data_IF_967017323085
#
_entry.id   IF_967017323085
#
_cell.length_a   1.000
_cell.length_b   1.000
_cell.length_c   1.000
_cell.angle_alpha   90.00
_cell.angle_beta   90.00
_cell.angle_gamma   90.00
#
_symmetry.space_group_name_H-M   'P 1'
#
loop_
_entity.id
_entity.type
_entity.pdbx_description
1 polymer ?
#
# COMPACT_ATOMS: atom_id res chain seq x y z
N UNK A 1 -5.72 21.95 -22.18
CA UNK A 1 -4.17 21.90 -21.92
C UNK A 1 -3.80 22.01 -20.27
N UNK A 2 -3.40 20.78 -19.58
CA UNK A 2 -3.27 21.25 -18.33
C UNK A 2 -1.59 21.18 -18.20
N UNK A 3 -0.94 22.46 -18.75
CA UNK A 3 0.36 22.93 -17.98
C UNK A 3 0.43 22.55 -16.44
N UNK A 4 1.06 22.08 -15.93
CA UNK A 4 1.42 21.62 -14.68
C UNK A 4 3.31 21.96 -14.09
N UNK A 5 3.19 23.24 -13.86
CA UNK A 5 4.73 24.07 -13.48
C UNK A 5 4.74 23.88 -11.72
N UNK A 6 5.93 24.10 -11.63
CA UNK A 6 6.75 24.12 -10.41
C UNK A 6 5.55 25.14 -9.66
N UNK A 7 5.60 26.35 -10.30
CA UNK A 7 4.99 27.43 -9.75
C UNK A 7 3.35 27.25 -9.27
N UNK A 8 2.52 26.36 -9.89
CA UNK A 8 1.24 25.54 -9.81
C UNK A 8 1.12 24.72 -8.76
N UNK A 9 2.48 24.18 -8.54
CA UNK A 9 3.08 23.29 -7.22
C UNK A 9 2.67 24.25 -5.55
N UNK A 10 3.63 25.12 -5.94
CA UNK A 10 3.38 26.44 -4.83
C UNK A 10 2.43 26.74 -4.40
N UNK A 11 1.40 27.39 -5.71
CA UNK A 11 0.38 27.97 -5.43
C UNK A 11 -0.54 27.04 -4.51
N UNK A 12 -0.53 25.93 -5.25
CA UNK A 12 -1.76 24.77 -4.27
C UNK A 12 -1.46 24.49 -3.03
N UNK A 13 0.03 24.54 -2.79
CA UNK A 13 0.38 23.91 -1.56
C UNK A 13 -0.43 25.21 -0.21
N UNK A 14 -0.07 26.25 -0.89
CA UNK A 14 -0.88 27.57 0.10
C UNK A 14 -2.38 27.65 0.02
N UNK A 15 -2.56 27.16 -0.63
CA UNK A 15 -4.56 27.70 -0.78
C UNK A 15 -5.03 26.72 0.59
N UNK A 16 -5.87 27.36 1.63
CA UNK A 16 -6.96 26.31 2.37
C UNK A 16 -7.20 25.37 2.20
N UNK A 17 -7.30 24.03 2.47
CA UNK A 17 -7.90 22.46 1.63
C UNK A 17 -9.20 23.05 1.95
N UNK A 18 -9.86 22.52 0.66
CA UNK A 18 -11.33 22.39 0.74
C UNK A 18 -11.72 21.21 1.81
N UNK A 19 -13.09 21.77 1.84
CA UNK A 19 -13.78 20.55 2.53
C UNK A 19 -13.45 19.06 2.38
N UNK A 20 -13.81 19.16 0.88
CA UNK A 20 -13.69 17.89 0.16
C UNK A 20 -12.00 17.26 0.16
N UNK A 21 -11.15 18.17 0.13
CA UNK A 21 -9.99 17.57 0.51
C UNK A 21 -9.71 17.15 1.74
N UNK A 22 -10.35 17.73 2.92
CA UNK A 22 -10.50 17.40 4.26
C UNK A 22 -10.86 16.56 4.27
N UNK A 23 -11.78 15.94 4.02
CA UNK A 23 -13.04 14.61 3.91
C UNK A 23 -11.94 13.49 3.65
N UNK A 24 -11.22 13.96 2.11
CA UNK A 24 -10.74 12.34 1.66
C UNK A 24 -9.14 12.30 2.16
N UNK A 25 -8.17 13.65 3.41
CA UNK A 25 -7.41 13.43 3.80
C UNK A 25 -7.73 12.77 5.26
N UNK A 26 -8.39 13.04 6.15
CA UNK A 26 -8.65 12.76 7.35
C UNK A 26 -8.59 11.72 7.87
N UNK A 27 -8.58 10.27 7.05
CA UNK A 27 -7.98 9.17 7.55
C UNK A 27 -7.55 8.38 6.59
N UNK A 28 -6.44 9.03 5.85
CA UNK A 28 -5.38 8.53 4.47
C UNK A 28 -5.03 7.25 4.80
N UNK A 29 -4.79 7.69 6.10
CA UNK A 29 -3.51 6.67 7.16
C UNK A 29 -3.74 5.57 7.80
N UNK A 30 -5.51 5.26 8.11
CA UNK A 30 -5.88 4.10 8.79
C UNK A 30 -5.84 2.55 8.21
N UNK A 31 -5.50 2.38 6.96
CA UNK A 31 -5.13 0.91 6.89
C UNK A 31 -6.14 1.03 5.51
N UNK A 32 -5.89 -0.65 5.34
CA UNK A 32 -6.86 -0.98 4.11
C UNK A 32 -7.94 -1.12 3.32
N UNK A 33 -8.65 -0.63 4.22
CA UNK A 33 -10.65 -0.18 4.02
C UNK A 33 -10.80 1.60 3.76
N UNK A 34 -9.65 2.51 3.61
CA UNK A 34 -9.71 3.64 3.82
C UNK A 34 -10.76 4.66 3.24
N UNK A 35 -11.02 3.99 1.49
CA UNK A 35 -12.13 4.45 0.68
C UNK A 35 -13.40 4.15 1.61
N UNK A 36 -13.71 2.67 2.29
CA UNK A 36 -14.68 2.33 2.05
C UNK A 36 -15.25 3.28 3.31
N UNK A 37 -14.43 3.39 4.44
CA UNK A 37 -14.48 4.03 5.98
C UNK A 37 -14.39 5.64 5.59
N UNK A 38 -14.05 6.35 4.57
CA UNK A 38 -13.92 7.70 3.98
C UNK A 38 -15.33 8.10 3.25
N UNK A 39 -16.11 6.85 2.52
CA UNK A 39 -16.70 7.35 0.83
C UNK A 39 -17.79 7.69 1.48
N UNK A 40 -18.67 7.29 2.97
CA UNK A 40 -19.95 8.11 3.05
C UNK A 40 -19.47 9.48 2.98
N UNK A 41 -18.38 10.12 4.49
CA UNK A 41 -18.05 11.28 4.09
C UNK A 41 -18.27 12.20 3.15
N UNK A 42 -17.37 11.87 2.05
CA UNK A 42 -17.05 12.07 1.15
C UNK A 42 -18.48 12.57 0.41
N UNK A 43 -18.86 11.20 -0.01
CA UNK A 43 -20.35 11.73 -0.64
C UNK A 43 -21.17 12.44 -0.25
N UNK A 44 -21.04 12.29 0.82
CA UNK A 44 -22.25 13.65 1.95
C UNK A 44 -21.38 14.85 1.18
N UNK A 45 -20.06 15.07 1.23
CA UNK A 45 -19.56 16.67 0.73
C UNK A 45 -19.74 16.65 -1.03
N UNK A 46 -19.55 15.72 -1.12
CA UNK A 46 -19.93 16.10 -2.93
C UNK A 46 -21.60 16.50 -3.36
N UNK A 47 -22.25 15.76 -2.31
CA UNK A 47 -23.42 16.14 -2.98
C UNK A 47 -24.15 17.18 -1.74
N UNK A 48 -23.52 18.02 -1.21
CA UNK A 48 -23.65 19.40 -0.81
C UNK A 48 -22.97 20.54 -2.03
N UNK A 49 -22.29 19.84 -2.72
CA UNK A 49 -21.58 20.63 -3.79
C UNK A 49 -22.21 20.93 -4.59
N UNK A 50 -22.17 22.21 -5.81
CA UNK A 50 -22.80 22.32 -6.90
C UNK A 50 -21.97 21.67 -7.83
N UNK A 51 -22.46 20.96 -9.02
CA UNK A 51 -21.47 20.17 -9.76
C UNK A 51 -20.52 20.65 -10.17
N UNK A 52 -20.66 22.08 -10.40
CA UNK A 52 -19.33 22.56 -11.15
C UNK A 52 -18.41 23.21 -10.08
N UNK A 53 -18.58 23.09 -8.79
CA UNK A 53 -17.64 23.18 -7.85
C UNK A 53 -16.97 21.62 -6.96
N UNK A 54 -17.63 20.59 -7.20
CA UNK A 54 -17.27 19.46 -7.04
C UNK A 54 -16.15 18.82 -7.98
N UNK A 55 -16.78 19.17 -9.45
CA UNK A 55 -15.64 19.11 -10.56
C UNK A 55 -14.75 19.64 -10.74
N UNK A 56 -14.97 20.59 -9.97
CA UNK A 56 -13.61 21.55 -9.94
C UNK A 56 -12.38 21.31 -8.75
N UNK A 57 -13.41 20.71 -7.55
CA UNK A 57 -12.51 19.96 -6.20
C UNK A 57 -11.37 18.99 -6.64
N UNK A 58 -12.63 18.31 -7.00
CA UNK A 58 -12.04 17.10 -7.94
C UNK A 58 -10.92 17.03 -8.29
N UNK A 59 -10.71 17.93 -9.75
CA UNK A 59 -9.71 18.22 -10.41
C UNK A 59 -8.30 18.71 -9.47
N UNK A 60 -9.03 19.49 -8.37
CA UNK A 60 -7.35 20.19 -7.82
C UNK A 60 -6.89 18.95 -7.17
N UNK A 61 -7.26 17.86 -6.46
CA UNK A 61 -7.44 16.26 -5.83
C UNK A 61 -6.31 15.99 -6.82
N UNK A 62 -7.20 15.20 -7.94
CA UNK A 62 -6.39 14.57 -8.72
C UNK A 62 -5.09 15.39 -9.46
N UNK A 63 -4.80 16.55 -8.82
CA UNK A 63 -3.78 17.45 -10.26
C UNK A 63 -2.87 17.24 -8.73
N UNK A 64 -3.31 17.93 -7.59
CA UNK A 64 -2.48 17.41 -6.35
C UNK A 64 -1.88 16.09 -5.65
N UNK A 65 -2.42 15.26 -5.94
CA UNK A 65 -2.57 13.51 -6.11
C UNK A 65 -0.78 13.13 -6.95
N UNK A 66 -1.11 13.15 -8.26
CA UNK A 66 -0.05 13.51 -9.41
C UNK A 66 1.24 14.24 -9.02
N UNK A 67 1.11 15.35 -8.30
CA UNK A 67 2.06 16.60 -8.01
C UNK A 67 3.30 15.92 -6.70
N UNK A 68 2.05 15.50 -5.83
CA UNK A 68 2.85 14.83 -4.76
C UNK A 68 3.85 13.49 -5.28
N UNK A 69 2.70 12.42 -6.34
CA UNK A 69 3.57 11.82 -6.67
C UNK A 69 5.01 11.87 -7.61
N UNK A 70 5.12 12.67 -8.48
CA UNK A 70 6.11 13.29 -9.10
C UNK A 70 7.32 13.77 -8.88
N UNK A 71 6.83 14.19 -7.05
CA UNK A 71 8.20 15.48 -6.45
C UNK A 71 9.03 14.00 -6.67
N UNK A 72 9.00 12.66 -6.31
CA UNK A 72 9.94 11.74 -5.73
C UNK A 72 10.75 11.51 -6.96
N UNK A 73 10.87 11.77 -8.69
CA UNK A 73 11.46 11.62 -9.54
C UNK A 73 12.26 13.43 -9.69
N UNK A 74 13.38 12.53 -10.41
CA UNK A 74 14.35 13.50 -10.84
C UNK A 74 13.91 14.87 -12.20
N UNK A 75 14.22 16.29 -11.70
CA UNK A 75 13.21 16.95 -12.87
C UNK A 75 13.57 16.44 -14.38
N UNK A 76 14.32 15.42 -14.73
CA UNK A 76 14.01 15.14 -16.33
C UNK A 76 12.58 14.17 -15.95
N UNK A 77 12.76 13.45 -15.52
CA UNK A 77 11.75 12.10 -14.97
C UNK A 77 10.36 12.65 -14.99
N UNK A 78 10.54 13.91 -14.13
CA UNK A 78 9.25 13.93 -13.73
C UNK A 78 8.58 14.99 -14.97
N UNK A 79 9.19 16.06 -15.46
CA UNK A 79 8.96 16.40 -16.98
C UNK A 79 8.49 15.68 -17.83
N UNK A 80 8.86 14.57 -18.03
CA UNK A 80 8.71 13.12 -19.25
C UNK A 80 7.33 12.90 -18.31
N UNK A 81 7.09 12.51 -17.40
CA UNK A 81 5.73 11.88 -17.15
C UNK A 81 4.77 12.67 -17.23
N UNK A 82 5.19 14.18 -16.84
CA UNK A 82 4.00 14.88 -16.70
C UNK A 82 3.46 15.56 -18.28
N UNK A 83 4.67 15.09 -19.24
CA UNK A 83 4.41 15.63 -20.37
C UNK A 83 3.64 14.25 -21.00
N UNK A 84 3.78 12.92 -21.26
CA UNK A 84 3.21 11.67 -21.04
C UNK A 84 1.92 11.48 -20.97
N UNK A 85 1.74 11.92 -19.24
CA UNK A 85 0.39 11.81 -18.79
C UNK A 85 -0.27 12.71 -19.56
N UNK A 86 0.05 14.35 -19.86
CA UNK A 86 -0.52 15.04 -20.43
C UNK A 86 -1.25 14.93 -21.66
N UNK A 87 -0.74 13.85 -22.47
CA UNK A 87 -0.98 13.42 -23.64
C UNK A 87 -1.85 12.29 -23.90
N UNK A 88 -1.74 11.53 -22.99
CA UNK A 88 -2.73 10.86 -22.63
C UNK A 88 -3.95 10.94 -22.58
N UNK A 89 -4.00 11.91 -21.04
CA UNK A 89 -5.13 12.65 -20.25
C UNK A 89 -5.73 13.80 -21.67
N UNK A 90 -5.37 14.17 -22.15
CA UNK A 90 -5.81 15.11 -23.30
C UNK A 90 -6.13 14.91 -24.50
N UNK A 91 -6.39 13.48 -24.49
CA UNK A 91 -6.81 12.70 -25.67
C UNK A 91 -8.09 12.35 -25.47
N UNK A 92 -8.44 12.47 -26.54
CA UNK A 92 -10.11 12.78 -26.52
C UNK A 92 -10.87 10.93 -27.35
N UNK A 93 -9.57 10.16 -28.03
CA UNK A 93 -9.78 9.30 -28.57
C UNK A 93 -8.76 7.77 -27.69
N UNK A 94 -9.92 7.27 -27.41
CA UNK A 94 -9.29 5.61 -26.32
C UNK A 94 -7.78 4.84 -27.32
N UNK A 95 -7.99 5.05 -29.12
CA UNK A 95 -6.92 4.43 -29.19
C UNK A 95 -5.91 5.66 -29.79
N UNK A 96 -5.59 6.84 -29.72
CA UNK A 96 -4.50 7.52 -30.21
C UNK A 96 -4.08 7.60 -28.00
N UNK A 97 -4.74 7.33 -27.52
CA UNK A 97 -4.55 7.47 -25.82
C UNK A 97 -3.73 5.93 -25.64
N UNK A 98 -4.31 4.65 -26.39
CA UNK A 98 -3.39 3.88 -25.85
C UNK A 98 -2.32 3.92 -27.23
N UNK A 99 -2.03 4.38 -28.02
CA UNK A 99 -0.92 4.72 -28.86
C UNK A 99 0.32 5.31 -27.88
N UNK A 100 -0.42 6.10 -27.63
CA UNK A 100 0.91 7.56 -26.36
C UNK A 100 0.94 6.97 -25.70
N UNK A 101 0.21 5.72 -25.17
CA UNK A 101 0.54 5.23 -23.29
C UNK A 101 1.70 4.00 -23.97
N UNK A 102 1.19 3.71 -25.40
CA UNK A 102 2.21 2.36 -25.39
C UNK A 102 3.85 2.78 -26.22
N UNK A 103 3.40 3.78 -26.56
CA UNK A 103 5.12 5.35 -27.42
C UNK A 103 5.43 5.69 -25.59
N UNK A 104 4.59 6.05 -24.77
CA UNK A 104 5.42 6.73 -23.74
C UNK A 104 6.62 5.41 -22.70
N UNK A 105 6.43 4.39 -23.39
CA UNK A 105 6.77 2.93 -22.37
C UNK A 105 7.43 3.68 -21.26
N UNK A 106 5.89 3.62 -20.09
CA UNK A 106 6.71 4.00 -18.63
C UNK A 106 7.50 3.09 -18.19
N UNK A 107 7.66 1.62 -18.47
CA UNK A 107 8.39 0.83 -17.85
C UNK A 107 10.20 1.12 -18.40
N UNK A 108 10.39 2.12 -18.84
CA UNK A 108 12.08 2.46 -19.45
C UNK A 108 11.82 3.11 -18.28
N UNK A 109 11.59 3.94 -17.32
CA UNK A 109 11.61 4.46 -16.39
C UNK A 109 11.11 4.81 -15.31
N UNK A 110 9.87 3.92 -15.16
CA UNK A 110 8.92 3.44 -13.88
C UNK A 110 9.20 2.42 -13.33
N UNK A 111 8.91 1.97 -12.56
CA UNK A 111 8.86 0.46 -11.40
C UNK A 111 7.01 0.50 -11.76
N UNK A 112 7.20 -1.05 -11.99
CA UNK A 112 5.99 -1.95 -12.41
C UNK A 112 4.84 -1.08 -10.69
N UNK A 113 5.02 -1.06 -10.02
CA UNK A 113 4.54 -0.19 -8.63
C UNK A 113 4.09 0.84 -9.28
N UNK A 114 5.03 2.20 -9.28
CA UNK A 114 5.09 3.28 -10.06
C UNK A 114 4.34 3.27 -11.10
N UNK A 115 4.29 2.62 -11.65
CA UNK A 115 3.40 2.70 -12.79
C UNK A 115 1.97 2.07 -12.51
N UNK A 116 1.77 1.23 -11.56
CA UNK A 116 0.29 1.01 -11.29
C UNK A 116 -0.68 2.22 -10.27
N UNK A 117 0.15 3.53 -10.22
CA UNK A 117 -0.06 4.48 -9.62
C UNK A 117 -0.72 5.66 -10.38
N UNK A 118 0.62 5.34 -11.68
CA UNK A 118 0.30 6.56 -12.77
C UNK A 118 -1.09 5.74 -13.47
N UNK A 119 -1.45 4.65 -13.56
CA UNK A 119 -2.74 4.19 -14.23
C UNK A 119 -4.04 4.55 -13.27
N UNK A 120 -3.65 4.63 -12.33
CA UNK A 120 -5.02 5.02 -11.49
C UNK A 120 -4.97 6.78 -11.55
N UNK A 121 -4.06 7.40 -11.62
CA UNK A 121 -4.22 8.81 -11.88
C UNK A 121 -5.13 8.68 -13.35
N UNK A 122 -4.81 8.05 -14.43
CA UNK A 122 -4.88 8.64 -15.62
C UNK A 122 -6.21 7.95 -15.50
N UNK A 123 -7.08 6.97 -14.67
CA UNK A 123 -7.78 6.66 -14.41
C UNK A 123 -9.10 7.25 -13.61
N UNK A 124 -8.55 8.38 -13.60
CA UNK A 124 -8.81 9.44 -12.38
C UNK A 124 -9.18 10.44 -13.19
N UNK A 125 -8.00 10.95 -13.90
CA UNK A 125 -8.57 12.63 -14.69
C UNK A 125 -9.56 11.56 -16.16
N UNK A 126 -9.78 10.39 -16.58
CA UNK A 126 -10.35 9.79 -17.91
C UNK A 126 -12.07 9.96 -16.57
N UNK A 127 -12.06 9.50 -15.48
CA UNK A 127 -13.81 9.53 -15.11
C UNK A 127 -13.98 10.85 -14.52
N UNK A 128 -13.10 11.82 -14.12
CA UNK A 128 -13.67 13.29 -14.23
C UNK A 128 -13.94 13.83 -15.55
N UNK A 129 -13.50 13.41 -16.37
CA UNK A 129 -13.58 13.68 -18.07
C UNK A 129 -14.93 13.09 -18.40
N UNK A 130 -15.40 12.13 -17.99
CA UNK A 130 -16.65 11.00 -18.04
C UNK A 130 -17.60 12.48 -17.28
N UNK A 131 -17.20 12.46 -15.51
CA UNK A 131 -18.57 13.07 -15.04
C UNK A 131 -18.60 14.49 -15.57
N UNK A 132 -17.90 15.16 -16.51
CA UNK A 132 -17.59 16.53 -16.71
C UNK A 132 -18.81 16.37 -17.98
N UNK A 133 -18.98 15.38 -18.50
CA UNK A 133 -19.70 14.76 -19.99
C UNK A 133 -21.36 14.36 -19.35
N UNK A 134 -21.07 14.15 -17.98
CA UNK A 134 -22.54 13.85 -17.31
C UNK A 134 -22.85 14.92 -16.23
N UNK A 135 -22.51 16.09 -16.47
CA UNK A 135 -22.75 17.20 -15.69
C UNK A 135 -24.58 17.96 -16.24
N UNK A 136 -24.92 17.48 -17.35
CA UNK A 136 -25.89 17.77 -17.55
C UNK A 136 -27.52 16.67 -17.15
N UNK A 137 -26.96 15.61 -16.68
CA UNK A 137 -27.26 14.53 -16.42
C UNK A 137 -27.10 14.36 -15.11
N UNK A 138 -27.51 15.04 -14.53
CA UNK A 138 -27.24 15.27 -12.46
C UNK A 138 -26.75 13.89 -11.70
N UNK A 139 -27.60 12.60 -11.92
CA UNK A 139 -27.58 11.43 -10.76
C UNK A 139 -26.14 10.34 -11.47
N UNK A 140 -25.74 10.46 -12.42
CA UNK A 140 -24.12 10.37 -12.91
C UNK A 140 -22.95 10.57 -12.20
N UNK A 141 -23.21 12.10 -12.48
CA UNK A 141 -21.57 12.84 -12.26
C UNK A 141 -21.25 13.03 -10.55
N UNK A 142 -22.00 12.75 -9.83
CA UNK A 142 -21.52 12.33 -8.22
C UNK A 142 -20.90 11.05 -7.84
N UNK A 143 -21.87 10.22 -8.29
CA UNK A 143 -20.72 8.48 -8.65
C UNK A 143 -19.27 8.86 -9.33
N UNK A 144 -19.54 9.14 -10.58
CA UNK A 144 -18.16 9.29 -11.38
C UNK A 144 -17.11 10.19 -10.80
N UNK A 145 -18.00 11.09 -10.10
CA UNK A 145 -16.16 11.59 -9.04
C UNK A 145 -15.71 11.39 -8.06
N UNK A 146 -16.71 10.04 -7.18
CA UNK A 146 -16.38 9.87 -6.01
C UNK A 146 -15.68 8.69 -6.88
N UNK A 147 -15.73 8.02 -7.82
CA UNK A 147 -14.93 6.96 -8.17
C UNK A 147 -13.85 8.02 -8.79
N UNK A 148 -13.66 8.85 -9.32
CA UNK A 148 -12.43 9.34 -9.74
C UNK A 148 -11.54 10.01 -8.71
N UNK A 149 -12.07 10.03 -7.31
CA UNK A 149 -11.46 10.43 -5.92
C UNK A 149 -10.47 8.89 -5.57
N UNK A 150 -11.17 7.80 -5.60
CA UNK A 150 -10.79 6.36 -5.22
C UNK A 150 -9.74 6.52 -5.83
N UNK A 151 -9.65 6.47 -7.51
CA UNK A 151 -8.47 6.36 -8.40
C UNK A 151 -7.20 7.39 -8.06
N UNK A 152 -7.60 8.60 -7.16
CA UNK A 152 -6.79 9.60 -7.28
C UNK A 152 -5.77 9.57 -6.29
N UNK A 153 -6.72 8.27 -5.10
CA UNK A 153 -5.60 7.85 -4.10
C UNK A 153 -5.07 6.63 -3.67
N UNK A 154 -5.86 5.40 -4.64
CA UNK A 154 -5.77 4.59 -5.24
C UNK A 154 -3.79 3.77 -5.16
N UNK A 155 -3.05 3.01 -4.35
CA UNK A 155 -1.96 2.48 -4.65
C UNK A 155 -1.07 3.35 -3.86
N UNK A 156 -1.78 4.88 -3.75
CA UNK A 156 -0.86 5.91 -3.47
C UNK A 156 0.03 6.33 -1.84
N UNK A 157 -1.10 5.01 -1.34
CA UNK A 157 -0.48 5.20 0.29
C UNK A 157 1.03 4.98 0.60
N UNK A 158 1.80 4.13 -0.23
CA UNK A 158 2.99 3.94 0.23
C UNK A 158 3.96 5.16 -0.62
N UNK A 159 3.37 5.85 -1.27
CA UNK A 159 4.06 7.19 -1.52
C UNK A 159 3.45 8.70 -1.17
N UNK A 160 2.23 8.63 -0.52
CA UNK A 160 1.71 9.86 -0.09
C UNK A 160 2.89 10.33 1.13
N UNK A 161 3.97 9.59 1.70
CA UNK A 161 4.76 10.25 2.35
C UNK A 161 5.94 10.37 2.42
N UNK A 162 6.31 10.84 0.52
CA UNK A 162 8.03 11.35 0.31
C UNK A 162 8.02 12.66 1.00
N UNK A 163 7.49 13.47 1.69
CA UNK A 163 8.45 14.79 2.52
C UNK A 163 8.79 14.63 3.53
N UNK A 164 9.00 13.61 4.52
CA UNK A 164 9.80 12.95 5.84
C UNK A 164 9.71 12.10 6.17
N UNK A 165 10.24 10.95 5.21
CA UNK A 165 10.33 9.29 5.93
C UNK A 165 11.36 8.92 5.11
N UNK A 166 12.66 9.19 5.71
CA UNK A 166 13.74 8.20 5.06
C UNK A 166 13.51 6.87 4.85
N UNK A 167 13.85 6.48 3.41
CA UNK A 167 13.78 5.48 2.47
C UNK A 167 14.72 4.13 3.16
N UNK A 168 15.56 4.51 4.10
CA UNK A 168 16.42 3.48 4.55
C UNK A 168 15.53 3.01 6.18
N UNK A 169 14.64 3.82 6.57
CA UNK A 169 13.58 3.57 8.02
C UNK A 169 12.94 2.94 7.33
N UNK A 170 12.32 3.26 5.91
CA UNK A 170 11.06 2.10 5.87
C UNK A 170 11.33 0.85 5.26
N UNK A 171 12.48 0.27 4.76
CA UNK A 171 13.01 -0.72 4.62
C UNK A 171 13.25 -1.11 5.63
N UNK A 172 13.96 -0.72 6.60
CA UNK A 172 14.32 -1.54 8.03
C UNK A 172 13.00 -1.37 8.65
N UNK A 173 11.97 -0.58 8.51
CA UNK A 173 10.42 -0.63 9.11
C UNK A 173 9.69 -1.64 8.80
N UNK A 174 9.69 -1.89 6.96
CA UNK A 174 9.16 -3.13 6.67
C UNK A 174 9.83 -4.63 7.06
N UNK A 175 11.02 -4.34 6.64
CA UNK A 175 11.53 -5.66 7.46
C UNK A 175 11.71 -5.91 8.87
N UNK A 176 12.11 -4.67 9.85
CA UNK A 176 11.14 -5.00 11.54
C UNK A 176 10.22 -5.30 11.35
N UNK A 177 8.75 -4.81 10.69
CA UNK A 177 7.79 -5.08 10.89
C UNK A 177 7.77 -6.91 10.15
N UNK A 178 8.42 -7.55 9.20
CA UNK A 178 8.17 -8.72 8.79
C UNK A 178 9.52 -9.24 10.01
N UNK A 179 10.53 -8.41 10.41
CA UNK A 179 11.25 -9.26 11.44
C UNK A 179 10.74 -9.50 12.80
N UNK A 180 9.96 -8.39 13.21
CA UNK A 180 9.18 -8.22 14.57
C UNK A 180 8.20 -9.34 15.08
N UNK A 181 7.28 -9.23 13.42
CA UNK A 181 6.12 -10.65 13.36
C UNK A 181 6.71 -11.76 13.23
N UNK A 182 7.87 -12.26 12.25
CA UNK A 182 9.06 -13.58 12.39
C UNK A 182 9.40 -13.58 13.75
N UNK A 183 10.03 -12.58 14.78
CA UNK A 183 10.44 -12.79 16.21
C UNK A 183 9.37 -13.00 16.96
N UNK A 184 8.40 -12.56 16.81
CA UNK A 184 6.91 -12.95 17.39
C UNK A 184 6.46 -14.37 17.35
N UNK A 185 6.49 -15.12 16.03
CA UNK A 185 6.42 -16.53 15.74
C UNK A 185 7.67 -17.24 16.24
N UNK A 186 8.92 -16.73 16.44
CA UNK A 186 9.93 -17.41 17.36
C UNK A 186 9.82 -17.44 19.02
N UNK A 187 9.29 -15.93 19.07
CA UNK A 187 8.93 -15.94 20.90
C UNK A 187 7.92 -16.84 21.27
N UNK A 188 7.07 -16.87 20.09
CA UNK A 188 5.91 -17.87 20.37
C UNK A 188 6.61 -19.63 20.12
N UNK A 189 7.85 -19.66 19.45
CA UNK A 189 8.41 -20.90 19.25
C UNK A 189 9.12 -21.29 20.57
N UNK A 190 9.48 -20.39 21.02
CA UNK A 190 10.14 -20.56 22.54
C UNK A 190 9.24 -20.91 23.44
N UNK A 191 8.02 -20.11 23.51
CA UNK A 191 6.65 -20.40 25.02
C UNK A 191 6.52 -21.76 24.27
N UNK A 192 6.19 -22.15 23.32
CA UNK A 192 6.01 -23.59 22.92
C UNK A 192 6.91 -24.79 23.10
N UNK A 193 7.68 -24.05 23.14
CA UNK A 193 8.68 -25.06 23.57
C UNK A 193 8.57 -25.31 25.17
N UNK A 194 8.77 -24.41 25.81
CA UNK A 194 8.12 -24.66 27.20
C UNK A 194 7.26 -25.23 27.51
N UNK A 195 6.50 -24.75 26.92
CA UNK A 195 4.50 -24.77 27.36
C UNK A 195 4.04 -26.55 26.90
N UNK A 196 4.97 -27.21 26.13
CA UNK A 196 5.00 -28.33 25.19
C UNK A 196 5.93 -29.61 25.78
N UNK A 197 6.99 -29.14 26.48
CA UNK A 197 8.05 -29.48 27.27
C UNK A 197 7.97 -31.17 27.78
N UNK A 198 7.97 -32.16 27.07
CA UNK A 198 8.31 -33.52 28.05
C UNK A 198 8.91 -33.43 29.19
N UNK A 199 8.37 -34.10 30.51
CA UNK A 199 9.13 -33.87 31.66
C UNK A 199 10.56 -34.33 31.61
N UNK A 200 10.71 -35.24 30.88
CA UNK A 200 12.53 -35.56 30.63
C UNK A 200 13.29 -34.74 29.88
N UNK A 201 12.57 -33.24 29.16
CA UNK A 201 13.34 -32.70 28.04
C UNK A 201 12.86 -32.65 26.58
N UNK A 202 13.15 -32.25 25.43
CA UNK A 202 13.69 -32.58 24.15
C UNK A 202 14.99 -33.14 23.64
N UNK A 203 14.47 -34.25 22.94
CA UNK A 203 15.61 -35.23 22.77
C UNK A 203 16.24 -34.77 21.34
N UNK A 204 15.52 -34.12 20.50
CA UNK A 204 16.12 -33.85 19.21
C UNK A 204 14.91 -32.66 18.76
N UNK A 205 15.82 -31.50 17.90
CA UNK A 205 15.10 -30.52 16.96
C UNK A 205 13.72 -31.02 16.14
N UNK A 206 14.05 -32.50 15.83
CA UNK A 206 12.71 -32.94 14.88
C UNK A 206 11.39 -33.56 15.55
N UNK A 207 11.77 -33.84 17.08
CA UNK A 207 10.54 -34.48 18.13
C UNK A 207 10.23 -32.90 18.41
N UNK A 208 10.90 -31.84 18.76
CA UNK A 208 10.39 -31.02 19.39
C UNK A 208 9.77 -30.00 18.39
N UNK A 209 10.39 -30.07 16.59
CA UNK A 209 9.70 -29.29 16.14
C UNK A 209 7.97 -30.02 15.71
N UNK A 210 7.93 -31.22 15.34
CA UNK A 210 6.80 -31.89 15.08
C UNK A 210 5.65 -31.83 16.39
N UNK A 211 6.29 -31.75 17.43
CA UNK A 211 5.34 -31.64 18.65
C UNK A 211 4.77 -29.85 18.76
N UNK A 212 5.04 -29.43 18.57
CA UNK A 212 5.04 -27.66 18.40
C UNK A 212 4.23 -27.40 16.87
N UNK A 213 4.77 -27.93 15.77
CA UNK A 213 4.19 -27.22 14.95
C UNK A 213 2.47 -26.87 14.28
N UNK A 214 1.55 -27.74 15.03
CA UNK A 214 0.40 -27.58 14.63
C UNK A 214 -0.34 -25.90 15.62
N UNK A 215 0.47 -26.12 16.69
CA UNK A 215 -0.24 -24.97 17.59
C UNK A 215 0.37 -23.48 17.22
N UNK A 216 1.70 -23.80 16.77
CA UNK A 216 2.43 -22.91 15.74
C UNK A 216 1.92 -22.56 14.66
N UNK A 217 1.25 -23.01 13.90
CA UNK A 217 0.31 -22.98 12.75
C UNK A 217 -0.63 -22.42 12.97
N UNK A 218 -1.36 -22.72 14.35
CA UNK A 218 -2.86 -21.94 14.45
C UNK A 218 -2.34 -20.65 14.36
N UNK A 219 -1.45 -20.19 15.64
CA UNK A 219 -1.38 -18.98 16.04
C UNK A 219 -1.10 -18.34 14.62
N UNK A 220 -0.14 -18.53 13.91
CA UNK A 220 0.69 -17.88 12.66
C UNK A 220 -0.77 -17.75 12.02
N UNK A 221 -2.20 -19.19 11.40
CA UNK A 221 -3.00 -18.06 11.13
C UNK A 221 -4.01 -17.30 11.56
N UNK A 222 -3.90 -17.79 12.70
CA UNK A 222 -5.17 -16.53 13.66
C UNK A 222 -4.41 -15.13 13.66
N UNK A 223 -2.95 -15.14 13.91
CA UNK A 223 -2.83 -13.91 13.75
C UNK A 223 -2.09 -13.11 12.48
N UNK A 224 -2.71 -13.41 11.60
CA UNK A 224 -2.62 -13.80 10.28
C UNK A 224 -0.95 -13.16 9.56
N UNK A 225 -0.37 -14.28 10.33
CA UNK A 225 1.60 -13.85 10.09
C UNK A 225 1.40 -14.89 8.67
N UNK A 226 1.96 -14.48 7.68
CA UNK A 226 1.91 -15.06 5.87
C UNK A 226 3.28 -15.61 6.21
N UNK A 227 4.12 -15.51 7.12
CA UNK A 227 5.76 -15.98 6.67
C UNK A 227 6.16 -16.30 8.56
N UNK A 228 6.65 -17.87 8.75
CA UNK A 228 7.03 -18.99 8.09
C UNK A 228 5.68 -19.24 7.19
N UNK A 229 5.23 -19.69 6.07
CA UNK A 229 4.13 -19.92 5.31
C UNK A 229 3.97 -21.41 6.04
N UNK A 230 2.39 -21.71 6.78
CA UNK A 230 1.63 -22.41 6.97
C UNK A 230 1.29 -23.37 6.10
N UNK A 231 0.97 -23.62 4.77
CA UNK A 231 0.44 -23.94 3.96
C UNK A 231 1.37 -25.39 3.74
N UNK A 232 2.67 -25.23 3.71
CA UNK A 232 2.99 -26.52 3.50
C UNK A 232 3.67 -26.58 4.75
N UNK A 233 3.46 -28.16 5.46
CA UNK A 233 3.80 -28.41 6.91
C UNK A 233 5.41 -29.10 6.75
N UNK A 234 5.68 -29.63 5.41
CA UNK A 234 6.98 -29.76 5.82
C UNK A 234 8.45 -28.15 5.84
N UNK A 235 7.91 -27.36 4.86
CA UNK A 235 8.69 -26.59 4.95
C UNK A 235 8.31 -25.33 6.30
N UNK A 236 7.08 -25.39 7.19
CA UNK A 236 7.57 -25.23 8.81
C UNK A 236 8.37 -25.99 9.33
N UNK A 237 8.22 -27.27 9.38
CA UNK A 237 8.85 -27.70 10.46
C UNK A 237 10.34 -27.90 9.48
N UNK A 238 10.72 -27.61 8.46
CA UNK A 238 11.85 -27.21 8.37
C UNK A 238 12.70 -26.17 8.74
N UNK A 239 11.70 -24.95 8.69
CA UNK A 239 11.81 -24.04 8.86
C UNK A 239 12.57 -23.86 10.67
N UNK A 240 11.32 -24.33 11.35
CA UNK A 240 11.53 -24.38 13.45
C UNK A 240 13.01 -25.57 13.17
N UNK A 241 12.92 -26.72 12.61
CA UNK A 241 14.29 -27.19 13.12
C UNK A 241 15.57 -26.23 12.07
N UNK A 242 15.63 -25.14 11.85
CA UNK A 242 16.67 -24.65 11.19
C UNK A 242 16.87 -23.03 12.13
N UNK A 243 15.58 -22.58 12.85
CA UNK A 243 15.18 -21.62 14.12
C UNK A 243 16.24 -22.41 15.11
N UNK A 244 16.06 -23.40 16.06
CA UNK A 244 16.57 -24.10 16.56
C UNK A 244 18.08 -24.64 16.96
N UNK A 245 18.00 -24.57 15.59
CA UNK A 245 19.94 -24.99 15.04
C UNK A 245 20.64 -23.39 15.32
N UNK A 246 19.76 -22.41 14.47
CA UNK A 246 20.74 -21.27 13.90
C UNK A 246 20.77 -20.18 14.39
N UNK A 247 19.55 -19.87 15.34
CA UNK A 247 18.86 -18.71 15.98
C UNK A 247 18.74 -18.88 17.24
N UNK A 248 19.91 -17.76 17.80
CA UNK A 248 20.33 -17.61 19.07
C UNK A 248 19.38 -17.62 20.38
N UNK A 249 18.32 -17.30 20.16
CA UNK A 249 16.88 -17.12 21.12
C UNK A 249 16.15 -18.20 21.18
N UNK A 250 15.69 -18.84 19.95
CA UNK A 250 14.94 -20.33 20.14
C UNK A 250 16.18 -21.61 19.95
N UNK A 251 17.23 -21.58 19.68
CA UNK A 251 18.56 -22.33 20.06
C UNK A 251 19.51 -22.48 21.70
N UNK A 252 19.06 -21.43 22.02
CA UNK A 252 18.89 -21.28 23.91
C UNK A 252 17.39 -21.73 24.14
N UNK A 253 16.75 -21.35 24.28
CA UNK A 253 15.30 -21.92 24.35
C UNK A 253 15.20 -23.63 24.22
N UNK A 254 15.61 -24.27 23.68
CA UNK A 254 15.51 -25.72 23.23
C UNK A 254 16.60 -25.82 23.73
N UNK A 255 18.12 -25.71 24.09
CA UNK A 255 19.05 -26.13 24.89
C UNK A 255 18.61 -26.16 26.06
N UNK A 256 17.84 -25.29 26.58
CA UNK A 256 17.62 -25.13 27.97
C UNK A 256 16.71 -26.15 28.47
N UNK A 257 15.39 -26.35 27.57
CA UNK A 257 14.89 -27.59 27.78
C UNK A 257 14.92 -29.04 26.87
N UNK A 258 16.55 -29.43 26.68
CA UNK A 258 16.87 -30.46 25.60
C UNK A 258 17.16 -31.55 26.81
N UNK A 259 16.57 -32.83 26.90
CA UNK A 259 17.11 -34.11 27.53
C UNK A 259 18.44 -33.97 28.25
N UNK A 260 19.09 -33.25 29.48
CA UNK A 260 20.30 -34.04 29.73
C UNK A 260 20.57 -35.12 29.67
N UNK A 261 21.13 -35.74 29.19
CA UNK A 261 21.56 -37.23 29.36
C UNK A 261 22.80 -37.08 31.08
N UNK A 262 22.09 -37.17 31.98
CA UNK A 262 22.82 -37.43 33.78
C UNK A 262 23.53 -38.86 32.80
#
# INVERSE_FOLDING_TARGET
>A
MISITDAQIEGIKRRKQSELRQACEKDLFSGKDWFIATAGRILTVLEKLSIEEALKQTLEIIVHRLLVFTQRFAPETREKLLSDISKIVDSDDKLIATAVRKSANFLSYLSREELTVVNHLIKAFDEHKDAKKFSGLSPLAIPTLLLSLEHAYAGQDRFAKDNTVDRQKSIKRTRRLHSLKYSDARLKTCDLLDELRPEKGWKDENEAATSIMEKLKEYLDKERIRYPSTQDKAMLKKRLIAWMKEHDLVKLAFEQNKQCNA
#
